data_IF_379649094549
#
_entry.id   IF_379649094549
#
_cell.length_a   1.000
_cell.length_b   1.000
_cell.length_c   1.000
_cell.angle_alpha   90.00
_cell.angle_beta   90.00
_cell.angle_gamma   90.00
#
_symmetry.space_group_name_H-M   'P 1'
#
loop_
_entity.id
_entity.type
_entity.pdbx_description
1 polymer ?
#
# COMPACT_ATOMS: atom_id res chain seq x y z
N UNK A 1 -30.67 -17.57 -33.74
CA UNK A 1 -29.81 -17.69 -32.39
C UNK A 1 -28.70 -18.80 -32.85
N UNK A 2 -29.33 -20.00 -32.39
CA UNK A 2 -28.55 -21.60 -32.56
C UNK A 2 -27.68 -21.78 -33.71
N UNK A 3 -27.62 -21.16 -35.04
CA UNK A 3 -26.78 -21.35 -36.17
C UNK A 3 -25.94 -20.55 -35.74
N UNK A 4 -25.59 -19.07 -35.27
CA UNK A 4 -24.62 -18.39 -34.81
C UNK A 4 -23.47 -18.64 -33.91
N UNK A 5 -24.12 -19.42 -32.83
CA UNK A 5 -23.51 -19.96 -32.04
C UNK A 5 -22.80 -21.17 -32.18
N UNK A 6 -23.03 -22.00 -32.96
CA UNK A 6 -22.61 -23.13 -33.32
C UNK A 6 -21.71 -22.32 -34.30
N UNK A 7 -22.15 -21.91 -35.26
CA UNK A 7 -20.56 -21.27 -36.38
C UNK A 7 -19.40 -20.22 -35.55
N UNK A 8 -19.52 -20.13 -34.33
CA UNK A 8 -18.32 -19.22 -33.71
C UNK A 8 -17.99 -20.08 -32.71
N UNK A 9 -18.86 -20.98 -31.88
CA UNK A 9 -17.89 -22.33 -30.86
C UNK A 9 -17.97 -23.24 -31.27
N UNK A 10 -18.63 -24.15 -32.17
CA UNK A 10 -18.26 -25.26 -33.13
C UNK A 10 -17.08 -25.05 -33.91
N UNK A 11 -17.61 -24.18 -35.23
CA UNK A 11 -17.04 -24.29 -36.46
C UNK A 11 -15.60 -23.22 -36.65
N UNK A 12 -15.71 -22.51 -35.80
CA UNK A 12 -14.45 -21.65 -35.36
C UNK A 12 -14.09 -21.94 -34.40
N UNK A 13 -13.59 -22.74 -33.71
CA UNK A 13 -13.34 -23.30 -32.67
C UNK A 13 -11.57 -22.75 -31.87
N UNK A 14 -11.36 -21.67 -33.11
CA UNK A 14 -10.02 -20.87 -32.47
C UNK A 14 -10.19 -19.59 -31.75
N UNK A 15 -11.46 -19.13 -32.39
CA UNK A 15 -11.86 -17.71 -32.30
C UNK A 15 -12.03 -17.53 -31.03
N UNK A 16 -12.48 -18.18 -30.16
CA UNK A 16 -12.72 -17.92 -28.75
C UNK A 16 -11.23 -17.99 -27.82
N UNK A 17 -10.36 -19.18 -28.27
CA UNK A 17 -9.51 -18.73 -27.76
C UNK A 17 -8.61 -17.64 -28.11
N UNK A 18 -8.57 -17.51 -29.54
CA UNK A 18 -7.68 -16.20 -29.61
C UNK A 18 -8.19 -14.95 -28.86
N UNK A 19 -9.19 -14.91 -28.43
CA UNK A 19 -10.40 -13.89 -27.77
C UNK A 19 -9.49 -14.01 -26.34
N UNK A 20 -9.51 -14.92 -25.84
CA UNK A 20 -8.96 -15.31 -24.64
C UNK A 20 -7.43 -15.20 -24.51
N UNK A 21 -6.66 -15.00 -25.15
CA UNK A 21 -5.08 -14.86 -25.72
C UNK A 21 -5.21 -13.36 -25.63
N UNK A 22 -5.68 -12.84 -26.63
CA UNK A 22 -6.25 -11.19 -26.56
C UNK A 22 -5.51 -10.42 -25.16
N UNK A 23 -7.49 -10.88 -24.22
CA UNK A 23 -7.88 -10.28 -23.23
C UNK A 23 -6.69 -10.57 -21.98
N UNK A 24 -6.19 -11.93 -22.56
CA UNK A 24 -4.99 -12.28 -21.15
C UNK A 24 -3.75 -11.09 -21.64
N UNK A 25 -3.35 -10.90 -22.83
CA UNK A 25 -2.15 -9.90 -22.82
C UNK A 25 -2.42 -8.13 -22.40
N UNK A 26 -3.84 -7.89 -22.37
CA UNK A 26 -4.61 -7.05 -22.28
C UNK A 26 -4.46 -6.75 -20.36
N UNK A 27 -5.32 -7.82 -19.96
CA UNK A 27 -5.09 -8.12 -18.33
C UNK A 27 -3.71 -7.70 -17.81
N UNK A 28 -2.35 -8.61 -18.41
CA UNK A 28 -1.24 -8.38 -17.76
C UNK A 28 -0.64 -6.82 -17.93
N UNK A 29 -1.11 -6.08 -18.99
CA UNK A 29 -0.86 -4.81 -19.06
C UNK A 29 -1.91 -4.04 -18.65
N UNK A 30 -2.94 -4.27 -18.35
CA UNK A 30 -3.61 -3.45 -17.43
C UNK A 30 -3.08 -3.87 -15.91
N UNK A 31 -2.36 -4.68 -15.86
CA UNK A 31 -2.11 -4.84 -14.04
C UNK A 31 -1.07 -4.00 -13.48
N UNK A 32 -0.33 -3.50 -14.58
CA UNK A 32 0.57 -2.56 -14.14
C UNK A 32 0.37 -1.17 -14.29
N UNK A 33 -1.28 -0.72 -14.49
CA UNK A 33 -1.49 0.45 -13.76
C UNK A 33 -2.18 0.51 -12.78
N UNK A 34 -1.70 1.64 -11.51
CA UNK A 34 -1.65 1.65 -10.44
C UNK A 34 -3.69 2.13 -10.07
N UNK A 35 -3.72 2.26 -11.07
CA UNK A 35 -5.30 3.06 -10.88
C UNK A 35 -6.23 2.19 -10.83
N UNK A 36 -7.28 2.20 -10.00
CA UNK A 36 -8.26 1.03 -9.75
C UNK A 36 -9.34 0.93 -10.87
N UNK A 37 -9.95 1.57 -11.66
CA UNK A 37 -10.83 1.27 -12.80
C UNK A 37 -9.74 0.83 -13.63
N UNK A 38 -8.55 1.03 -14.46
CA UNK A 38 -8.52 0.37 -15.28
C UNK A 38 -8.46 -1.44 -14.55
N UNK A 39 -7.89 -1.47 -13.71
CA UNK A 39 -7.58 -2.85 -12.86
C UNK A 39 -8.77 -3.72 -13.29
N UNK A 40 -10.00 -2.76 -12.31
CA UNK A 40 -11.46 -3.09 -12.37
C UNK A 40 -11.74 -4.14 -13.96
N UNK A 41 -11.73 -3.21 -14.81
CA UNK A 41 -12.31 -3.13 -16.71
C UNK A 41 -11.42 -4.52 -16.80
N UNK A 42 -10.15 -4.47 -16.74
CA UNK A 42 -9.02 -5.61 -17.72
C UNK A 42 -9.66 -7.09 -16.43
N UNK A 43 -9.10 -6.94 -15.54
CA UNK A 43 -9.69 -8.09 -14.49
C UNK A 43 -11.24 -8.35 -15.08
N UNK A 44 -12.19 -7.72 -15.08
CA UNK A 44 -13.65 -8.11 -15.65
C UNK A 44 -13.85 -8.69 -17.18
N UNK A 45 -13.39 -8.37 -17.47
CA UNK A 45 -13.11 -8.68 -19.27
C UNK A 45 -12.33 -10.08 -19.45
N UNK A 46 -11.58 -9.81 -18.60
CA UNK A 46 -10.55 -11.41 -18.04
C UNK A 46 -11.09 -12.72 -18.02
N UNK A 47 -12.22 -12.17 -16.88
CA UNK A 47 -13.12 -13.39 -16.36
C UNK A 47 -13.90 -13.54 -17.54
N UNK A 48 -14.57 -12.79 -18.08
CA UNK A 48 -16.16 -12.57 -19.17
C UNK A 48 -14.84 -13.58 -20.33
N UNK A 49 -13.83 -13.39 -20.20
CA UNK A 49 -12.93 -14.33 -22.07
C UNK A 49 -12.97 -15.89 -21.54
N UNK A 50 -12.25 -15.94 -19.86
CA UNK A 50 -12.53 -17.11 -19.72
C UNK A 50 -13.94 -18.24 -19.06
N UNK A 51 -14.85 -17.73 -19.03
CA UNK A 51 -16.19 -18.02 -19.04
C UNK A 51 -16.54 -18.21 -20.43
N UNK A 52 -16.44 -17.78 -21.47
CA UNK A 52 -16.59 -17.49 -22.84
C UNK A 52 -15.55 -18.96 -23.55
N UNK A 53 -14.26 -18.98 -22.98
CA UNK A 53 -13.62 -19.92 -23.17
C UNK A 53 -13.91 -21.86 -22.59
N UNK A 54 -14.44 -21.30 -21.46
CA UNK A 54 -14.84 -22.85 -20.70
C UNK A 54 -16.35 -22.92 -21.61
N UNK A 55 -17.64 -22.01 -22.06
CA UNK A 55 -18.70 -22.47 -22.84
C UNK A 55 -18.45 -23.29 -24.20
N UNK A 56 -17.19 -22.09 -25.05
CA UNK A 56 -16.48 -23.20 -25.92
C UNK A 56 -16.13 -24.82 -26.04
N UNK A 57 -14.97 -25.04 -24.75
CA UNK A 57 -14.50 -25.96 -24.67
C UNK A 57 -15.80 -27.04 -24.03
N UNK A 58 -17.16 -26.75 -23.03
CA UNK A 58 -17.76 -27.66 -23.50
C UNK A 58 -19.02 -28.07 -24.09
N UNK A 59 -19.06 -27.02 -25.50
CA UNK A 59 -19.59 -26.73 -26.62
C UNK A 59 -19.04 -27.79 -27.57
N UNK A 60 -17.27 -27.81 -27.58
CA UNK A 60 -16.91 -29.38 -28.19
C UNK A 60 -16.52 -30.48 -28.05
N UNK A 61 -16.82 -30.88 -26.15
CA UNK A 61 -17.29 -32.04 -25.87
C UNK A 61 -18.62 -32.51 -26.14
N UNK A 62 -19.67 -31.49 -26.86
CA UNK A 62 -20.81 -31.76 -27.08
C UNK A 62 -21.06 -32.26 -28.14
N UNK A 63 -19.80 -31.63 -29.12
CA UNK A 63 -20.05 -32.14 -30.93
C UNK A 63 -18.98 -33.11 -31.08
N UNK A 64 -18.50 -34.04 -30.02
CA UNK A 64 -17.83 -35.17 -30.40
C UNK A 64 -16.15 -34.92 -30.99
N UNK A 65 -15.61 -33.47 -30.37
CA UNK A 65 -14.36 -33.61 -30.97
C UNK A 65 -13.76 -33.13 -29.95
N UNK A 66 -13.25 -34.29 -29.78
CA UNK A 66 -12.14 -34.65 -28.83
C UNK A 66 -10.95 -34.25 -28.30
N UNK A 67 -10.24 -33.99 -29.91
CA UNK A 67 -9.10 -33.57 -29.80
C UNK A 67 -9.01 -31.84 -29.65
N UNK A 68 -9.57 -31.49 -29.98
CA UNK A 68 -10.03 -29.63 -29.73
C UNK A 68 -10.24 -29.58 -28.55
N UNK A 69 -10.81 -30.56 -27.79
CA UNK A 69 -11.47 -30.34 -26.23
C UNK A 69 -10.04 -30.15 -25.80
N UNK A 70 -9.23 -31.64 -25.75
CA UNK A 70 -8.23 -31.40 -25.02
C UNK A 70 -7.10 -30.33 -25.45
N UNK A 71 -6.85 -29.86 -26.50
CA UNK A 71 -6.40 -28.61 -26.65
C UNK A 71 -6.39 -27.34 -26.21
N UNK A 72 -8.46 -26.95 -26.71
CA UNK A 72 -8.22 -25.99 -25.79
C UNK A 72 -8.15 -26.13 -24.28
N UNK A 73 -8.41 -27.45 -23.71
CA UNK A 73 -8.31 -27.41 -22.11
C UNK A 73 -7.00 -27.16 -21.56
N UNK A 74 -5.76 -27.74 -22.43
CA UNK A 74 -4.99 -27.52 -21.95
C UNK A 74 -4.49 -26.04 -21.99
N UNK A 75 -4.73 -25.31 -22.99
CA UNK A 75 -4.58 -23.67 -23.34
C UNK A 75 -5.32 -23.24 -22.41
N UNK A 76 -6.22 -23.17 -21.87
CA UNK A 76 -7.20 -22.61 -20.68
C UNK A 76 -6.36 -23.01 -19.45
N UNK A 77 -6.38 -24.25 -19.16
CA UNK A 77 -5.39 -24.87 -18.03
C UNK A 77 -4.06 -23.49 -17.69
N UNK A 78 -3.37 -23.50 -18.98
CA UNK A 78 -1.74 -22.33 -18.88
C UNK A 78 -2.22 -20.90 -18.87
N UNK A 79 -3.44 -20.36 -19.19
CA UNK A 79 -3.84 -19.16 -18.84
C UNK A 79 -3.98 -18.75 -17.88
N UNK A 80 -5.04 -19.48 -17.21
CA UNK A 80 -5.27 -19.44 -16.01
C UNK A 80 -4.31 -20.12 -14.75
N UNK A 81 -3.37 -20.67 -15.29
CA UNK A 81 -2.23 -21.09 -14.41
C UNK A 81 -1.19 -19.99 -14.16
N UNK A 82 -0.92 -19.77 -15.33
CA UNK A 82 -0.14 -17.88 -15.81
C UNK A 82 -0.37 -17.28 -14.75
N UNK A 83 -2.15 -16.46 -15.48
CA UNK A 83 -2.67 -15.71 -14.11
C UNK A 83 -2.41 -15.25 -12.76
N UNK A 84 -3.45 -16.73 -11.91
CA UNK A 84 -2.96 -17.14 -11.01
C UNK A 84 -1.12 -16.27 -10.36
N UNK A 85 -0.36 -17.28 -10.62
CA UNK A 85 1.12 -17.10 -10.61
C UNK A 85 1.35 -15.46 -10.69
N UNK A 86 0.96 -15.32 -11.94
CA UNK A 86 0.92 -13.51 -11.57
C UNK A 86 0.61 -12.61 -10.53
N UNK A 87 -0.87 -13.01 -10.55
CA UNK A 87 -1.31 -12.33 -8.92
C UNK A 87 -0.60 -12.58 -7.96
N UNK A 88 -0.80 -13.87 -7.75
CA UNK A 88 0.42 -14.46 -6.12
C UNK A 88 1.68 -13.37 -6.38
N UNK A 89 1.83 -13.58 -7.24
CA UNK A 89 3.51 -12.73 -7.26
C UNK A 89 3.30 -11.29 -6.82
N UNK A 90 2.67 -10.90 -7.71
CA UNK A 90 2.32 -9.33 -6.96
C UNK A 90 1.89 -8.99 -5.81
N UNK A 91 0.99 -9.49 -5.26
CA UNK A 91 0.46 -9.56 -4.01
C UNK A 91 1.78 -10.13 -2.80
N UNK A 92 2.60 -10.84 -3.32
CA UNK A 92 3.69 -10.88 -2.41
C UNK A 92 5.06 -9.21 -2.42
N UNK A 93 4.69 -9.17 -3.43
CA UNK A 93 5.45 -8.19 -3.89
C UNK A 93 5.10 -6.84 -3.21
N UNK A 94 3.64 -6.33 -2.88
CA UNK A 94 3.33 -5.62 -2.42
C UNK A 94 3.16 -5.65 -1.03
N UNK A 95 2.70 -7.25 -0.56
CA UNK A 95 3.23 -7.04 0.99
C UNK A 95 4.26 -7.15 1.73
N UNK A 96 5.79 -8.00 0.63
CA UNK A 96 6.89 -7.08 1.26
C UNK A 96 7.51 -5.67 1.35
N UNK A 97 6.62 -5.10 0.38
CA UNK A 97 7.04 -3.07 0.74
C UNK A 97 6.26 -2.75 1.39
N UNK A 98 5.13 -3.58 1.97
CA UNK A 98 4.39 -2.62 2.83
C UNK A 98 4.63 -2.81 4.30
N UNK A 99 5.58 -3.77 4.43
CA UNK A 99 6.43 -4.84 5.70
C UNK A 99 7.63 -4.03 5.71
N UNK A 100 8.40 -3.77 4.58
CA UNK A 100 9.53 -2.52 4.82
C UNK A 100 9.67 -1.42 5.05
N UNK A 101 8.35 -0.81 4.53
CA UNK A 101 8.01 0.40 4.93
C UNK A 101 7.36 0.57 6.33
N UNK A 102 6.94 -0.55 7.11
CA UNK A 102 6.44 -0.58 8.40
C UNK A 102 7.73 -0.66 9.27
N UNK A 103 8.59 -1.69 9.17
CA UNK A 103 9.61 -1.73 9.26
C UNK A 103 10.76 -0.43 9.84
N UNK A 104 11.08 0.19 8.26
CA UNK A 104 11.89 1.81 8.20
C UNK A 104 11.26 2.86 9.02
N UNK A 105 9.77 2.56 9.15
CA UNK A 105 8.77 3.97 9.88
C UNK A 105 8.91 3.59 11.15
N UNK A 106 8.93 2.49 11.78
CA UNK A 106 8.67 1.88 13.48
C UNK A 106 10.44 2.60 13.41
N UNK A 107 10.97 2.01 13.03
CA UNK A 107 12.39 2.52 13.37
C UNK A 107 12.83 4.17 13.66
N UNK A 108 12.63 5.05 12.46
CA UNK A 108 12.66 5.63 12.09
C UNK A 108 11.38 7.41 13.40
N UNK A 109 10.39 6.43 13.86
CA UNK A 109 9.74 7.23 14.74
C UNK A 109 10.46 6.73 16.39
N UNK A 110 11.26 5.26 16.91
CA UNK A 110 12.04 5.33 17.40
C UNK A 110 13.23 5.77 17.44
N UNK A 111 14.03 6.21 16.49
CA UNK A 111 14.93 7.19 16.56
C UNK A 111 15.01 8.62 17.10
N UNK A 112 13.66 9.23 15.99
CA UNK A 112 13.54 10.38 16.29
C UNK A 112 12.84 10.54 17.18
N UNK A 113 11.57 10.21 17.98
CA UNK A 113 11.14 10.47 19.22
C UNK A 113 11.32 9.41 20.36
N UNK A 114 11.82 8.62 20.11
CA UNK A 114 12.28 7.34 21.27
C UNK A 114 10.86 6.65 22.00
N UNK A 115 9.66 6.71 20.84
CA UNK A 115 8.79 6.14 20.94
C UNK A 115 8.85 4.61 20.27
N UNK A 116 8.59 3.58 21.32
CA UNK A 116 8.76 1.75 20.45
C UNK A 116 7.06 1.56 20.10
N UNK A 117 7.06 1.46 18.94
CA UNK A 117 6.21 1.04 18.38
C UNK A 117 6.10 -0.23 18.04
N UNK A 118 5.05 -1.56 18.02
CA UNK A 118 5.21 -2.92 17.54
C UNK A 118 5.26 -2.74 16.02
N UNK A 119 5.61 -3.74 15.49
CA UNK A 119 5.19 -4.04 14.06
C UNK A 119 3.84 -4.76 13.65
N UNK A 120 3.01 -4.52 13.90
CA UNK A 120 1.70 -4.35 14.17
C UNK A 120 0.83 -2.95 13.79
N UNK A 121 1.26 -2.59 13.37
CA UNK A 121 1.02 -1.38 12.49
C UNK A 121 0.34 -1.64 10.96
N UNK A 122 -0.41 -0.80 11.00
CA UNK A 122 -1.47 -1.13 9.46
C UNK A 122 -1.25 0.44 8.82
N UNK A 123 -0.40 0.21 8.02
CA UNK A 123 -0.26 1.73 6.76
C UNK A 123 -1.57 1.99 5.79
N UNK A 124 -2.45 3.03 6.26
CA UNK A 124 -3.13 3.72 5.61
C UNK A 124 -3.08 4.67 4.46
N UNK A 125 -1.98 5.19 4.67
CA UNK A 125 -1.20 6.50 3.84
C UNK A 125 0.35 6.19 3.63
N UNK A 126 1.10 6.21 2.57
CA UNK A 126 2.28 6.81 2.34
C UNK A 126 1.79 6.92 0.94
N UNK A 127 2.91 8.66 0.99
CA UNK A 127 3.05 9.60 -0.10
C UNK A 127 4.46 10.37 -0.04
N UNK A 128 5.06 9.78 -1.24
CA UNK A 128 6.30 10.50 -1.43
C UNK A 128 6.20 11.29 -2.57
N UNK A 129 6.67 12.58 -2.50
CA UNK A 129 6.98 13.59 -3.26
C UNK A 129 8.20 14.06 -3.66
N UNK A 130 8.92 14.01 -4.30
CA UNK A 130 9.35 14.97 -4.78
C UNK A 130 9.75 16.20 -5.20
N UNK A 131 10.52 17.13 -4.64
CA UNK A 131 10.37 18.83 -4.73
C UNK A 131 10.74 18.88 -5.86
N UNK A 132 12.10 18.42 -6.25
CA UNK A 132 12.23 18.51 -7.97
C UNK A 132 12.84 17.32 -9.05
N UNK A 133 12.80 17.68 -9.93
CA UNK A 133 13.17 16.68 -10.84
C UNK A 133 14.22 15.96 -11.16
N UNK A 134 15.04 15.69 -10.02
CA UNK A 134 15.91 14.96 -9.50
C UNK A 134 15.49 13.74 -8.35
N UNK A 135 15.65 12.81 -9.16
CA UNK A 135 15.70 11.78 -7.66
C UNK A 135 16.00 11.73 -6.03
N UNK A 136 16.90 12.70 -5.94
CA UNK A 136 17.81 12.60 -4.89
C UNK A 136 18.12 14.73 -4.04
N UNK A 137 17.23 15.45 -4.13
CA UNK A 137 17.32 16.48 -4.07
C UNK A 137 16.88 16.60 -2.78
N UNK A 138 15.86 16.98 -3.27
CA UNK A 138 14.45 16.98 -2.08
C UNK A 138 13.20 16.14 -2.22
N UNK A 139 13.00 15.92 -0.82
CA UNK A 139 11.72 14.83 -0.95
C UNK A 139 10.74 15.05 0.29
N UNK A 140 9.62 14.94 0.45
CA UNK A 140 8.71 15.17 1.71
C UNK A 140 7.92 13.59 1.51
N UNK A 141 8.14 13.01 2.36
CA UNK A 141 7.48 11.73 3.17
C UNK A 141 6.00 12.50 4.03
N UNK A 142 4.64 11.90 3.76
CA UNK A 142 3.41 11.52 4.56
C UNK A 142 3.45 10.69 4.55
N UNK A 143 2.69 10.02 5.82
CA UNK A 143 2.43 8.98 6.48
C UNK A 143 1.28 9.10 7.36
N UNK A 144 0.34 8.27 7.28
CA UNK A 144 -0.73 7.56 8.40
C UNK A 144 -0.74 6.30 8.59
N UNK A 145 -0.51 5.99 9.38
CA UNK A 145 -0.15 4.49 10.35
C UNK A 145 -2.11 4.33 11.55
N UNK A 146 -2.28 3.25 11.39
CA UNK A 146 -3.47 2.80 12.07
C UNK A 146 -2.44 1.53 12.86
N UNK A 147 -2.74 2.09 14.71
CA UNK A 147 -2.75 1.47 15.34
C UNK A 147 -3.47 0.47 16.37
N UNK A 148 -3.54 -0.48 16.79
CA UNK A 148 -4.13 -1.22 17.70
C UNK A 148 -5.13 -0.56 18.83
N UNK A 149 -6.52 -1.01 18.99
CA UNK A 149 -6.74 -0.29 20.33
C UNK A 149 -6.36 -0.68 21.79
N UNK A 150 -5.57 -2.03 21.88
CA UNK A 150 -4.92 -2.63 22.87
C UNK A 150 -3.45 -1.94 22.96
N UNK A 151 -2.60 -1.09 21.85
CA UNK A 151 -1.72 -0.46 22.43
C UNK A 151 -2.01 1.13 22.43
N UNK A 152 -2.95 1.38 22.71
CA UNK A 152 -3.42 3.09 23.20
C UNK A 152 -2.75 3.23 24.28
N UNK A 153 -3.01 2.32 25.34
CA UNK A 153 -2.53 2.75 26.70
C UNK A 153 -0.79 2.40 27.11
N UNK A 154 -0.14 1.41 25.83
CA UNK A 154 0.74 1.39 26.08
C UNK A 154 1.71 2.47 25.48
N UNK A 155 1.33 3.17 24.50
CA UNK A 155 1.71 4.27 23.58
C UNK A 155 1.43 5.84 24.49
N UNK A 156 0.48 6.07 25.22
CA UNK A 156 0.06 6.59 25.91
C UNK A 156 0.97 7.23 27.11
N UNK A 157 1.29 5.77 28.07
CA UNK A 157 1.96 5.39 29.03
C UNK A 157 3.50 5.40 28.61
N UNK A 158 3.88 5.08 27.73
CA UNK A 158 5.54 5.53 26.78
C UNK A 158 5.79 6.83 26.71
N UNK A 159 4.93 7.57 26.40
CA UNK A 159 4.73 8.60 26.06
C UNK A 159 5.09 9.58 27.52
N UNK A 160 3.86 9.65 28.25
CA UNK A 160 4.07 10.72 29.46
C UNK A 160 5.01 10.02 30.63
N UNK A 161 5.69 8.70 30.53
CA UNK A 161 6.82 8.60 31.58
C UNK A 161 7.45 8.76 30.60
N UNK A 162 7.97 9.28 29.20
CA UNK A 162 9.16 9.64 28.72
C UNK A 162 10.15 10.75 29.37
N UNK A 163 11.09 11.03 29.49
CA UNK A 163 11.81 11.93 29.59
C UNK A 163 11.71 13.13 28.56
N UNK A 164 11.60 12.89 27.67
CA UNK A 164 10.93 14.00 26.38
C UNK A 164 9.79 14.23 26.41
N UNK A 165 8.47 14.37 27.65
CA UNK A 165 7.40 14.65 27.59
C UNK A 165 7.09 15.97 28.52
N UNK A 166 6.65 17.03 27.66
CA UNK A 166 6.41 18.06 28.56
C UNK A 166 4.32 17.83 28.83
N UNK A 167 3.89 18.62 30.09
CA UNK A 167 2.39 17.97 30.62
C UNK A 167 1.76 19.38 29.50
N UNK A 168 2.42 20.70 28.88
CA UNK A 168 2.40 22.26 28.41
C UNK A 168 1.29 21.17 27.27
N UNK A 169 0.20 22.54 26.95
CA UNK A 169 -0.26 22.19 25.58
C UNK A 169 0.69 23.07 24.34
N UNK A 170 0.46 22.38 23.05
CA UNK A 170 1.21 23.13 22.28
C UNK A 170 0.96 24.42 21.75
N UNK A 171 -0.34 24.88 21.73
CA UNK A 171 -1.24 26.05 21.53
C UNK A 171 -0.11 27.19 22.88
N UNK A 172 0.29 26.30 23.96
CA UNK A 172 1.61 27.59 24.66
C UNK A 172 3.19 27.75 24.80
N UNK A 173 3.42 27.16 23.33
CA UNK A 173 4.68 26.70 23.31
C UNK A 173 5.81 28.43 22.28
N UNK A 174 6.26 28.73 23.20
CA UNK A 174 7.22 29.78 22.86
C UNK A 174 8.41 29.09 22.78
N UNK A 175 9.61 29.43 21.68
CA UNK A 175 11.16 29.45 21.50
C UNK A 175 11.59 29.20 23.41
N UNK A 176 11.74 29.99 24.20
CA UNK A 176 12.13 30.16 24.94
C UNK A 176 12.46 29.07 26.02
N UNK A 177 11.47 27.88 25.99
CA UNK A 177 11.16 26.58 26.62
C UNK A 177 12.86 25.98 26.70
N UNK A 178 13.27 26.18 25.19
CA UNK A 178 13.86 25.04 24.74
C UNK A 178 15.05 25.14 25.40
N UNK A 179 15.58 26.17 25.69
CA UNK A 179 16.75 26.81 26.77
C UNK A 179 16.83 26.25 28.08
N UNK A 180 15.64 25.84 28.85
CA UNK A 180 15.48 25.41 29.57
C UNK A 180 15.44 23.72 29.66
N UNK A 181 15.54 23.14 28.99
CA UNK A 181 15.37 21.73 28.64
C UNK A 181 17.22 21.28 28.33
N UNK A 182 17.51 22.14 28.27
CA UNK A 182 19.51 21.44 28.08
C UNK A 182 19.37 21.25 27.05
N UNK A 183 18.87 20.83 25.96
CA UNK A 183 18.48 20.34 25.08
C UNK A 183 19.10 20.50 23.54
N UNK A 184 20.25 21.43 23.71
CA UNK A 184 20.94 21.56 22.16
C UNK A 184 21.21 20.12 21.09
N UNK A 185 21.00 18.71 22.62
CA UNK A 185 21.37 17.26 21.94
C UNK A 185 19.94 16.75 21.69
N UNK A 186 18.74 17.62 22.25
CA UNK A 186 17.45 16.77 21.97
C UNK A 186 16.29 17.07 20.45
N UNK A 187 16.10 15.61 20.57
CA UNK A 187 15.21 15.79 18.72
C UNK A 187 14.48 16.37 19.22
N UNK A 188 13.46 16.21 20.15
CA UNK A 188 11.75 17.27 20.22
C UNK A 188 11.75 16.69 21.68
N UNK A 189 9.92 17.39 21.69
CA UNK A 189 9.63 16.67 22.75
C UNK A 189 8.05 16.59 22.49
N UNK A 190 7.21 15.46 23.22
CA UNK A 190 5.97 15.37 23.60
C UNK A 190 5.40 16.53 24.17
N UNK A 191 4.11 16.41 23.50
CA UNK A 191 3.32 17.76 23.95
C UNK A 191 2.07 17.10 24.29
N UNK A 192 0.64 17.81 24.66
CA UNK A 192 -0.74 17.19 24.56
C UNK A 192 -1.40 17.94 23.62
N UNK A 193 -1.89 17.44 22.40
CA UNK A 193 -2.87 18.09 21.86
C UNK A 193 -4.20 17.72 21.70
N UNK A 194 -4.78 18.36 21.03
CA UNK A 194 -6.86 18.21 20.97
C UNK A 194 -7.05 17.10 20.84
N UNK A 195 -6.06 16.34 20.69
CA UNK A 195 -6.80 14.42 19.83
C UNK A 195 -5.76 13.36 20.85
N UNK A 196 -4.74 13.74 21.35
CA UNK A 196 -3.51 13.10 21.94
C UNK A 196 -2.33 13.46 22.09
N UNK A 197 -1.40 13.72 21.32
CA UNK A 197 -0.26 14.06 21.13
C UNK A 197 0.61 14.53 20.47
N UNK A 198 1.53 15.78 20.73
CA UNK A 198 2.46 16.10 19.58
C UNK A 198 3.80 16.25 19.89
N UNK A 199 4.75 15.94 18.71
CA UNK A 199 5.86 15.97 19.03
C UNK A 199 6.30 17.11 18.46
N UNK A 200 6.72 17.76 18.92
CA UNK A 200 7.26 19.30 18.89
C UNK A 200 9.09 19.35 18.07
N UNK A 201 9.31 19.03 17.41
CA UNK A 201 10.79 19.53 16.90
C UNK A 201 11.85 20.54 17.77
N UNK A 202 12.67 19.86 17.94
CA UNK A 202 14.02 20.68 18.47
C UNK A 202 14.35 21.93 17.76
N UNK A 203 14.89 23.21 17.65
CA UNK A 203 15.16 24.31 16.39
C UNK A 203 16.75 23.97 16.56
N UNK A 204 17.03 23.02 15.78
CA UNK A 204 18.64 22.69 15.72
C UNK A 204 18.97 21.99 14.58
N UNK A 205 20.31 22.31 14.06
CA UNK A 205 20.72 22.18 12.56
C UNK A 205 20.44 20.87 12.05
N UNK A 206 20.16 19.92 12.42
CA UNK A 206 20.21 18.71 12.22
C UNK A 206 18.60 18.36 11.90
N UNK A 207 17.65 19.21 12.96
CA UNK A 207 16.03 18.94 12.70
C UNK A 207 15.42 20.06 11.58
N UNK A 208 16.94 21.37 10.75
CA UNK A 208 16.31 21.89 10.25
C UNK A 208 17.05 21.52 8.61
N UNK A 209 17.61 20.12 8.40
CA UNK A 209 17.43 19.47 6.83
C UNK A 209 16.79 18.66 7.24
N UNK A 210 16.36 17.95 8.42
CA UNK A 210 14.99 16.73 8.07
C UNK A 210 13.97 17.37 9.15
N UNK A 211 13.54 17.81 8.89
CA UNK A 211 12.29 18.51 9.95
C UNK A 211 11.29 17.35 9.98
N UNK A 212 11.12 16.89 11.12
CA UNK A 212 10.39 15.29 11.46
C UNK A 212 9.24 16.23 12.31
N UNK A 213 7.70 16.01 11.78
CA UNK A 213 6.55 15.72 12.55
C UNK A 213 5.85 14.63 13.11
N UNK A 214 5.43 14.47 13.77
CA UNK A 214 4.71 13.29 14.55
C UNK A 214 3.60 13.82 15.48
N UNK A 215 2.23 13.34 15.12
CA UNK A 215 0.97 13.25 15.72
C UNK A 215 0.28 12.25 15.98
N UNK A 216 0.04 11.86 17.50
CA UNK A 216 -0.39 10.54 17.86
C UNK A 216 -1.88 11.09 18.03
N UNK A 217 -2.84 10.81 17.32
CA UNK A 217 -4.51 10.68 17.62
C UNK A 217 -4.92 9.33 18.24
N UNK A 218 -4.96 9.76 20.02
CA UNK A 218 -5.15 8.24 19.97
C UNK A 218 -7.35 8.10 20.58
N UNK A 219 -8.04 9.13 19.68
CA UNK A 219 -9.31 8.49 19.68
C UNK A 219 -9.60 7.90 18.86
N UNK A 220 -8.54 8.35 17.42
CA UNK A 220 -8.78 8.20 15.91
C UNK A 220 -7.87 6.38 15.89
N UNK A 221 -7.16 6.39 16.71
CA UNK A 221 -5.88 5.41 16.97
C UNK A 221 -4.73 5.66 15.55
N UNK A 222 -4.74 6.97 15.22
CA UNK A 222 -4.02 7.16 14.25
C UNK A 222 -2.51 7.51 14.94
N UNK A 223 -1.41 7.69 13.82
CA UNK A 223 -0.36 8.11 13.90
C UNK A 223 0.17 9.27 12.59
N UNK A 224 -0.01 10.39 12.76
CA UNK A 224 0.73 10.83 11.15
C UNK A 224 2.21 11.07 11.59
N UNK A 225 2.71 11.14 10.35
CA UNK A 225 4.07 11.34 10.44
C UNK A 225 4.29 12.32 8.87
N UNK A 226 4.90 13.66 9.10
CA UNK A 226 5.38 14.04 7.55
C UNK A 226 6.89 14.59 8.01
N UNK A 227 7.71 14.15 6.96
CA UNK A 227 9.54 14.26 6.97
C UNK A 227 9.67 14.81 5.42
N UNK A 228 10.23 15.97 5.89
CA UNK A 228 11.26 17.17 4.59
C UNK A 228 12.44 16.49 4.53
N UNK A 229 12.76 16.29 3.29
CA UNK A 229 14.82 16.75 3.12
C UNK A 229 14.85 17.64 2.09
N UNK A 230 15.05 18.80 3.07
CA UNK A 230 15.96 19.89 2.09
C UNK A 230 17.21 20.19 1.97
#
# INVERSE_FOLDING_TARGET
>A
MKEILYKFLVRKWWLPLLGVLIISILFVYGLQYDEGIVRIVTRSFFYIAIVIGLVSWFWQIVSGKWYITIIQFVVLLFIIGATLSFEVVMAFDTLKEKVTISEQTTGLILEKTGLQLDNKIKVLKYDVKHTEGAFDSDYSISMELEYDAIFKNIIHNQIINSVLFDAIRTENYADPVWDHIHSKKIRGIWCYDTQGFEFLKANNDDNLKEPFYCTIDTVNRIIKLNMHHL
#
